data_IF_234670891326
#
_entry.id   IF_234670891326
#
_cell.length_a   1.000
_cell.length_b   1.000
_cell.length_c   1.000
_cell.angle_alpha   90.00
_cell.angle_beta   90.00
_cell.angle_gamma   90.00
#
_symmetry.space_group_name_H-M   'P 1'
#
loop_
_entity.id
_entity.type
_entity.pdbx_description
1 polymer ?
#
# COMPACT_ATOMS: atom_id res chain seq x y z
N UNK A 1 54.43 36.61 -29.91
CA UNK A 1 54.21 34.85 -29.88
C UNK A 1 52.80 34.40 -28.80
N UNK A 2 51.48 34.65 -29.18
CA UNK A 2 50.69 34.48 -28.52
C UNK A 2 50.49 33.41 -28.06
N UNK A 3 50.72 32.56 -26.71
CA UNK A 3 50.34 31.51 -26.24
C UNK A 3 48.69 31.51 -25.86
N UNK A 4 47.91 30.71 -26.52
CA UNK A 4 46.20 30.45 -26.55
C UNK A 4 46.35 29.48 -25.29
N UNK A 5 45.77 29.54 -24.05
CA UNK A 5 45.41 28.42 -22.98
C UNK A 5 43.70 28.14 -23.59
N UNK A 6 43.90 26.91 -24.01
CA UNK A 6 42.71 26.00 -24.64
C UNK A 6 42.43 25.79 -23.24
N UNK A 7 40.55 26.66 -22.79
CA UNK A 7 40.24 26.01 -21.85
C UNK A 7 39.38 24.95 -22.18
N UNK A 8 39.76 23.73 -21.91
CA UNK A 8 38.94 22.34 -21.98
C UNK A 8 37.60 22.92 -21.03
N UNK A 9 36.51 22.47 -21.99
CA UNK A 9 35.10 22.99 -21.16
C UNK A 9 35.27 21.07 -20.60
N UNK A 10 35.15 21.30 -19.34
CA UNK A 10 34.59 20.13 -18.42
C UNK A 10 33.06 19.98 -18.50
N UNK A 11 32.93 18.86 -19.82
CA UNK A 11 31.62 18.78 -19.91
C UNK A 11 31.04 18.04 -18.41
N UNK A 12 30.26 18.86 -18.00
CA UNK A 12 29.82 18.60 -16.80
C UNK A 12 29.05 17.41 -16.94
N UNK A 13 29.52 16.43 -15.82
CA UNK A 13 28.92 14.60 -15.51
C UNK A 13 27.43 15.32 -14.86
N UNK A 14 26.70 15.73 -15.65
CA UNK A 14 25.53 15.31 -14.60
C UNK A 14 25.19 13.78 -14.26
N UNK A 15 25.74 14.12 -13.14
CA UNK A 15 25.77 12.21 -12.86
C UNK A 15 24.30 12.38 -12.05
N UNK A 16 23.80 11.30 -13.34
CA UNK A 16 22.08 10.50 -13.13
C UNK A 16 22.03 9.96 -12.19
N UNK A 17 20.97 10.39 -11.53
CA UNK A 17 20.64 9.89 -10.42
C UNK A 17 19.70 8.64 -10.52
N UNK A 18 19.92 7.73 -9.61
CA UNK A 18 19.98 6.40 -9.61
C UNK A 18 18.76 6.39 -8.95
N UNK A 19 17.43 4.98 -9.06
CA UNK A 19 16.90 4.62 -8.27
C UNK A 19 17.48 4.33 -6.82
N UNK A 20 18.57 3.69 -6.86
CA UNK A 20 18.61 3.31 -5.29
C UNK A 20 18.83 4.57 -4.76
N UNK A 21 19.55 5.07 -5.17
CA UNK A 21 20.23 6.71 -4.18
C UNK A 21 19.26 7.44 -4.29
N UNK A 22 18.07 7.64 -5.13
CA UNK A 22 16.90 8.35 -4.84
C UNK A 22 16.14 7.47 -3.53
N UNK A 23 15.82 6.75 -3.29
CA UNK A 23 15.14 5.30 -2.32
C UNK A 23 16.03 6.03 -1.21
N UNK A 24 17.15 5.80 -1.14
CA UNK A 24 17.77 6.14 0.33
C UNK A 24 17.84 7.64 0.88
N UNK A 25 17.42 8.56 -0.48
CA UNK A 25 17.50 9.76 -0.05
C UNK A 25 15.94 10.01 0.60
N UNK A 26 15.27 8.98 0.05
CA UNK A 26 13.56 9.36 0.64
C UNK A 26 13.85 8.09 1.86
N UNK A 27 14.55 7.85 2.30
CA UNK A 27 14.39 6.86 3.72
C UNK A 27 15.24 7.79 4.82
N UNK A 28 15.87 8.66 4.56
CA UNK A 28 16.65 9.47 5.01
C UNK A 28 15.88 10.90 5.49
N UNK A 29 14.99 10.91 4.18
CA UNK A 29 13.68 11.96 4.82
C UNK A 29 12.87 11.47 5.66
N UNK A 30 12.09 10.26 5.26
CA UNK A 30 10.95 9.75 6.26
C UNK A 30 11.61 9.08 7.39
N UNK A 31 12.66 8.94 7.79
CA UNK A 31 13.15 9.01 9.32
C UNK A 31 13.24 10.17 9.89
N UNK A 32 12.71 11.00 9.63
CA UNK A 32 12.83 12.33 10.33
C UNK A 32 10.96 12.69 10.51
N UNK A 33 10.60 11.41 9.56
CA UNK A 33 9.01 12.08 9.32
C UNK A 33 8.31 10.99 10.44
N UNK A 34 6.94 11.57 11.12
CA UNK A 34 5.95 11.24 12.08
C UNK A 34 5.41 10.40 12.12
N UNK A 35 5.35 10.34 10.04
CA UNK A 35 4.57 8.74 9.56
C UNK A 35 5.07 7.83 10.02
N UNK A 36 6.72 7.26 9.98
CA UNK A 36 6.86 5.70 11.18
C UNK A 36 6.42 5.57 11.92
N UNK A 37 6.27 6.40 12.76
CA UNK A 37 5.56 6.14 14.41
C UNK A 37 4.48 5.94 14.50
N UNK A 38 3.97 6.92 13.47
CA UNK A 38 2.29 6.81 13.08
C UNK A 38 1.96 5.06 12.42
N UNK A 39 2.73 4.58 11.53
CA UNK A 39 2.51 3.40 10.80
C UNK A 39 2.65 2.25 11.70
N UNK A 40 3.52 2.28 12.63
CA UNK A 40 4.20 0.99 13.58
C UNK A 40 3.04 1.37 14.44
N UNK A 41 2.55 2.19 15.28
CA UNK A 41 1.76 2.56 16.11
C UNK A 41 0.17 1.66 15.61
N UNK A 42 -0.11 2.68 14.39
CA UNK A 42 -1.28 1.83 13.80
C UNK A 42 -1.39 0.66 13.55
N UNK A 43 -0.26 0.00 12.75
CA UNK A 43 -0.50 -1.92 12.93
C UNK A 43 -0.29 -2.32 14.07
N UNK A 44 0.68 -2.60 15.00
CA UNK A 44 0.48 -2.85 16.44
C UNK A 44 -0.57 -2.91 16.98
N UNK A 45 -1.33 -1.25 17.09
CA UNK A 45 -2.44 -1.23 18.04
C UNK A 45 -3.63 -2.04 17.11
N UNK A 46 -4.08 -2.42 16.16
CA UNK A 46 -4.43 -2.86 15.36
C UNK A 46 -4.66 -4.70 15.56
N UNK A 47 -3.49 -5.12 15.45
CA UNK A 47 -2.79 -6.47 15.62
C UNK A 47 -3.33 -6.79 17.01
N UNK A 48 -2.86 -6.13 18.21
CA UNK A 48 -2.72 -6.21 19.49
C UNK A 48 -4.61 -6.18 19.66
N UNK A 49 -5.81 -5.65 19.56
CA UNK A 49 -6.46 -5.29 19.73
C UNK A 49 -7.40 -6.24 19.09
N UNK A 50 -7.00 -6.73 17.78
CA UNK A 50 -8.39 -7.66 16.77
C UNK A 50 -7.28 -8.95 17.59
N UNK A 51 -6.31 -8.91 17.95
CA UNK A 51 -5.53 -10.17 18.20
C UNK A 51 -5.97 -10.71 19.67
N UNK A 52 -6.42 -9.53 20.55
CA UNK A 52 -6.98 -9.93 21.78
C UNK A 52 -8.60 -10.03 22.11
N UNK A 53 -9.45 -9.28 20.76
CA UNK A 53 -10.72 -10.00 20.95
C UNK A 53 -10.70 -11.02 20.48
N UNK A 54 -10.32 -11.32 19.00
CA UNK A 54 -10.47 -13.04 18.62
C UNK A 54 -9.64 -14.31 19.65
N UNK A 55 -8.51 -13.88 20.83
CA UNK A 55 -8.65 -14.66 21.42
C UNK A 55 -9.25 -15.15 22.51
N UNK A 56 -9.88 -14.43 23.16
CA UNK A 56 -11.46 -14.26 24.17
C UNK A 56 -12.59 -15.12 23.13
N UNK A 57 -12.67 -14.64 22.08
CA UNK A 57 -14.16 -14.92 21.32
C UNK A 57 -13.97 -16.38 20.88
N UNK A 58 -15.73 -17.21 21.25
CA UNK A 58 -15.45 -18.35 20.84
C UNK A 58 -15.82 -18.16 19.02
N UNK A 59 -15.08 -17.54 18.38
CA UNK A 59 -14.78 -18.04 16.85
C UNK A 59 -13.39 -18.95 16.49
N UNK A 60 -13.59 -19.24 15.12
CA UNK A 60 -12.40 -19.93 14.87
C UNK A 60 -11.61 -19.01 14.49
N UNK A 61 -10.50 -19.46 15.64
CA UNK A 61 -8.96 -18.42 15.00
C UNK A 61 -8.34 -17.87 13.42
N UNK A 62 -8.81 -19.16 12.60
CA UNK A 62 -8.65 -18.98 11.28
C UNK A 62 -8.89 -18.24 10.12
N UNK A 63 -10.68 -18.53 10.34
CA UNK A 63 -11.94 -17.85 9.90
C UNK A 63 -11.49 -16.27 10.85
N UNK A 64 -11.18 -16.00 12.12
CA UNK A 64 -10.84 -14.74 12.67
C UNK A 64 -9.55 -13.84 11.55
N UNK A 65 -8.14 -15.21 11.36
CA UNK A 65 -7.31 -14.48 10.66
C UNK A 65 -7.44 -14.09 9.47
N UNK A 66 -8.74 -14.81 8.83
CA UNK A 66 -9.31 -13.79 7.71
C UNK A 66 -10.11 -12.50 7.53
N UNK A 67 -10.72 -12.35 8.59
CA UNK A 67 -11.63 -11.56 9.19
C UNK A 67 -10.82 -10.39 9.48
N UNK A 68 -9.50 -10.57 9.74
CA UNK A 68 -8.82 -9.50 10.44
C UNK A 68 -8.02 -8.70 9.21
N UNK A 69 -7.41 -9.85 8.58
CA UNK A 69 -6.71 -9.57 6.70
C UNK A 69 -7.37 -8.64 5.98
N UNK A 70 -9.02 -9.11 5.98
CA UNK A 70 -10.09 -8.83 5.67
C UNK A 70 -10.20 -6.73 5.97
N UNK A 71 -10.21 -6.69 6.89
CA UNK A 71 -10.69 -5.42 7.81
C UNK A 71 -9.29 -4.29 7.47
N UNK A 72 -7.83 -4.88 7.77
CA UNK A 72 -6.66 -4.67 7.07
C UNK A 72 -6.88 -4.26 6.11
N UNK A 73 -6.64 -4.71 5.12
CA UNK A 73 -7.13 -4.55 3.77
C UNK A 73 -8.20 -3.29 3.03
N UNK A 74 -9.37 -4.01 3.93
CA UNK A 74 -10.11 -2.31 3.34
C UNK A 74 -10.15 -1.17 3.85
N UNK A 75 -9.18 -0.80 5.04
CA UNK A 75 -8.65 0.16 5.46
C UNK A 75 -7.49 0.51 4.51
N UNK A 76 -7.16 0.29 4.01
CA UNK A 76 -5.90 0.39 2.85
C UNK A 76 -6.40 1.45 1.52
N UNK A 77 -7.06 1.83 1.36
CA UNK A 77 -7.31 2.82 0.66
C UNK A 77 -7.55 4.37 1.50
N UNK A 78 -8.05 4.51 2.65
CA UNK A 78 -8.23 5.37 3.31
C UNK A 78 -6.10 5.79 4.14
N UNK A 79 -6.01 4.99 4.63
CA UNK A 79 -4.47 4.95 5.27
C UNK A 79 -3.46 5.38 4.69
N UNK A 80 -3.66 5.03 2.82
CA UNK A 80 -2.68 5.24 1.90
C UNK A 80 -2.74 6.64 1.37
N UNK A 81 -4.15 6.83 1.36
CA UNK A 81 -4.64 8.13 1.15
C UNK A 81 -4.50 9.57 1.98
N UNK A 82 -4.28 9.18 3.19
CA UNK A 82 -3.95 9.52 4.25
C UNK A 82 -2.69 10.20 4.05
N UNK A 83 -2.08 9.26 4.17
CA UNK A 83 -0.05 8.70 3.98
C UNK A 83 0.41 10.00 2.38
N UNK A 84 -0.52 9.78 1.59
CA UNK A 84 0.26 9.82 0.30
C UNK A 84 -0.04 11.48 0.45
N UNK A 85 -1.49 12.02 0.78
CA UNK A 85 -2.18 13.36 0.74
C UNK A 85 -1.18 13.94 2.19
N UNK A 86 -0.43 13.75 3.50
CA UNK A 86 0.34 14.45 3.83
C UNK A 86 1.51 14.50 3.53
N UNK A 87 1.90 13.49 3.15
CA UNK A 87 3.53 13.43 2.32
C UNK A 87 3.52 14.24 1.39
N UNK A 88 3.01 14.69 0.27
CA UNK A 88 2.47 15.33 -0.74
C UNK A 88 2.59 17.21 -0.21
N UNK A 89 1.57 16.87 1.08
CA UNK A 89 1.24 18.53 1.46
C UNK A 89 2.40 19.16 2.68
N UNK A 90 2.92 17.89 2.57
CA UNK A 90 4.25 18.23 3.35
C UNK A 90 5.52 19.13 3.02
N UNK A 91 5.52 18.49 1.57
CA UNK A 91 6.79 18.68 0.61
C UNK A 91 5.81 19.95 -0.07
N UNK A 92 4.52 20.31 -0.10
CA UNK A 92 4.27 21.53 -0.46
C UNK A 92 4.65 22.72 0.20
N UNK A 93 4.20 22.53 1.60
CA UNK A 93 4.70 23.13 2.74
C UNK A 93 5.93 23.81 2.98
N UNK A 94 6.75 22.66 3.24
CA UNK A 94 8.28 22.94 3.03
C UNK A 94 8.90 23.28 1.75
N UNK A 95 8.51 22.89 0.76
CA UNK A 95 9.65 23.53 -0.51
C UNK A 95 8.60 24.07 -1.60
N UNK A 96 7.51 23.53 -1.46
CA UNK A 96 6.92 24.31 -2.58
C UNK A 96 7.09 23.22 -3.89
N UNK A 97 7.28 22.08 -3.39
CA UNK A 97 7.36 20.83 -4.41
C UNK A 97 8.56 20.76 -4.60
N UNK A 98 9.87 21.85 -4.71
CA UNK A 98 10.99 21.81 -5.32
C UNK A 98 11.79 20.55 -5.10
N UNK A 99 11.54 20.08 -3.93
CA UNK A 99 12.80 18.68 -3.34
C UNK A 99 11.82 17.59 -4.34
N UNK A 100 11.25 17.84 -5.21
CA UNK A 100 10.29 16.60 -6.16
C UNK A 100 10.53 17.18 -7.59
N UNK A 101 10.62 18.26 -7.72
CA UNK A 101 9.90 18.54 -9.18
C UNK A 101 11.19 19.15 -9.90
N UNK A 102 12.08 20.35 -9.03
CA UNK A 102 13.11 20.79 -9.23
C UNK A 102 13.97 19.83 -9.70
N UNK A 103 13.93 18.58 -9.60
CA UNK A 103 15.36 17.69 -9.55
C UNK A 103 15.46 17.15 -10.77
N UNK A 104 16.97 17.00 -11.65
CA UNK A 104 16.99 16.44 -13.20
C UNK A 104 16.07 15.24 -13.75
N UNK A 105 15.56 14.33 -12.19
CA UNK A 105 15.17 13.16 -12.44
C UNK A 105 13.65 12.89 -11.72
N UNK A 106 12.76 14.41 -12.01
CA UNK A 106 11.89 13.87 -10.92
C UNK A 106 10.76 12.81 -11.07
N UNK A 107 10.82 11.83 -11.82
CA UNK A 107 10.22 10.73 -12.39
C UNK A 107 10.49 9.66 -11.32
N UNK A 108 12.22 9.48 -11.43
CA UNK A 108 12.64 8.61 -10.53
C UNK A 108 12.50 8.94 -8.85
N UNK A 109 12.47 10.42 -9.08
CA UNK A 109 12.42 11.03 -7.89
C UNK A 109 10.96 10.09 -7.01
N UNK A 110 9.73 10.91 -7.77
CA UNK A 110 8.41 9.91 -7.60
C UNK A 110 8.49 8.49 -7.94
N UNK A 111 9.46 7.79 -7.93
CA UNK A 111 9.10 6.45 -8.30
C UNK A 111 9.81 6.16 -6.95
N UNK A 112 10.78 6.49 -6.48
CA UNK A 112 11.13 6.64 -5.40
C UNK A 112 10.97 6.22 -3.97
N UNK A 113 9.80 7.56 -3.86
CA UNK A 113 9.08 8.07 -2.95
C UNK A 113 7.97 7.08 -2.55
N UNK A 114 7.45 6.92 -3.98
CA UNK A 114 5.93 6.14 -4.29
C UNK A 114 6.41 4.58 -3.90
N UNK A 115 7.95 4.03 -4.34
CA UNK A 115 8.06 2.65 -3.55
C UNK A 115 8.57 3.03 -2.11
N UNK A 116 9.46 3.91 -1.12
CA UNK A 116 9.55 4.08 0.01
C UNK A 116 8.03 3.86 0.90
N UNK A 117 7.06 5.18 0.35
CA UNK A 117 5.76 4.92 1.28
C UNK A 117 5.24 3.35 1.14
N UNK A 118 5.02 2.77 -0.03
CA UNK A 118 4.45 1.18 -0.09
C UNK A 118 4.83 0.37 0.86
N UNK A 119 6.83 0.57 1.00
CA UNK A 119 7.63 -0.49 1.84
C UNK A 119 7.16 -0.22 3.48
N UNK A 120 6.97 1.13 3.68
CA UNK A 120 6.37 1.52 5.08
C UNK A 120 5.15 0.96 5.43
N UNK A 121 4.34 1.05 3.97
CA UNK A 121 3.12 0.05 4.19
C UNK A 121 3.25 -1.26 4.87
N UNK A 122 3.35 -1.94 3.83
CA UNK A 122 4.10 -3.34 3.81
C UNK A 122 4.47 -3.49 5.33
N UNK A 123 5.31 -3.06 5.75
CA UNK A 123 6.14 -3.19 7.55
C UNK A 123 5.10 -2.99 8.21
N UNK A 124 4.32 -2.04 8.03
CA UNK A 124 2.94 -1.83 8.98
C UNK A 124 1.56 -2.90 8.82
N UNK A 125 1.37 -3.22 7.84
CA UNK A 125 0.54 -4.70 7.53
C UNK A 125 1.80 -5.70 7.98
N UNK A 126 2.90 -6.05 7.86
CA UNK A 126 3.78 -6.72 8.53
C UNK A 126 3.64 -7.15 10.42
N UNK A 127 3.71 -5.52 10.62
CA UNK A 127 3.88 -5.67 12.37
C UNK A 127 2.18 -5.82 12.45
N UNK A 128 0.82 -5.74 11.77
CA UNK A 128 -0.08 -5.80 12.43
C UNK A 128 -0.75 -7.42 11.93
N UNK A 129 -0.28 -8.01 11.25
CA UNK A 129 -0.37 -9.40 10.96
C UNK A 129 0.81 -10.07 12.30
N UNK A 130 1.62 -9.83 12.18
CA UNK A 130 2.63 -10.17 13.57
C UNK A 130 2.10 -10.43 14.74
N UNK A 131 1.70 -9.03 15.27
CA UNK A 131 1.34 -8.93 16.26
C UNK A 131 -0.13 -9.50 16.59
N UNK A 132 -0.93 -9.53 15.27
CA UNK A 132 -2.10 -10.54 16.03
C UNK A 132 -1.43 -11.96 15.97
N UNK A 133 -0.63 -12.28 15.30
CA UNK A 133 -0.26 -13.61 15.42
C UNK A 133 -0.27 -13.78 16.95
N UNK A 134 1.00 -13.39 17.27
CA UNK A 134 1.52 -13.53 18.44
C UNK A 134 0.57 -13.28 19.75
N UNK A 135 -0.39 -12.47 19.50
CA UNK A 135 -1.61 -12.61 20.81
C UNK A 135 -2.59 -13.85 20.84
N UNK A 136 -2.89 -14.24 19.24
CA UNK A 136 -3.35 -15.24 18.91
C UNK A 136 -2.63 -16.72 20.35
N UNK A 137 -1.18 -16.59 19.67
CA UNK A 137 -0.20 -18.09 20.45
C UNK A 137 -0.32 -17.15 21.76
N UNK A 138 -0.33 -16.37 22.11
CA UNK A 138 -0.67 -16.21 23.82
C UNK A 138 -1.48 -16.79 24.45
N UNK A 139 -2.85 -16.53 23.91
CA UNK A 139 -3.85 -16.79 24.44
C UNK A 139 -4.26 -18.59 23.94
N UNK A 140 -2.91 -19.52 23.24
CA UNK A 140 -3.19 -20.41 23.30
C UNK A 140 -4.14 -21.12 22.03
N UNK A 141 -3.96 -19.78 21.45
CA UNK A 141 -5.49 -20.27 19.99
C UNK A 141 -4.81 -20.83 19.08
N UNK A 142 -5.18 -22.12 18.31
CA UNK A 142 -4.46 -22.86 17.03
C UNK A 142 -4.64 -21.78 15.55
N UNK A 143 -3.82 -20.89 15.31
CA UNK A 143 -4.33 -20.23 14.21
C UNK A 143 -3.34 -20.85 13.29
N UNK A 144 -2.72 -20.06 12.04
CA UNK A 144 -1.99 -20.25 11.08
C UNK A 144 -0.60 -20.43 11.29
N UNK A 145 0.44 -21.13 10.48
CA UNK A 145 1.83 -21.38 11.09
C UNK A 145 2.54 -19.58 10.43
N UNK A 146 3.54 -19.15 10.66
CA UNK A 146 3.76 -17.86 10.22
C UNK A 146 4.09 -17.48 8.62
N UNK A 147 4.22 -18.37 7.78
CA UNK A 147 4.13 -18.59 6.62
C UNK A 147 2.65 -18.33 5.75
N UNK A 148 1.94 -18.45 6.36
CA UNK A 148 0.17 -17.92 6.16
C UNK A 148 0.32 -16.51 6.07
N UNK A 149 0.67 -16.01 7.47
CA UNK A 149 0.83 -14.76 7.71
C UNK A 149 1.36 -13.65 6.56
N UNK A 150 2.87 -14.22 6.60
CA UNK A 150 3.77 -13.60 5.48
C UNK A 150 3.16 -13.70 3.96
N UNK A 151 2.83 -14.61 3.24
CA UNK A 151 2.39 -14.81 2.50
C UNK A 151 1.12 -13.37 2.49
N UNK A 152 -0.04 -13.16 3.61
CA UNK A 152 -1.30 -12.65 3.51
C UNK A 152 -0.10 -11.32 3.03
N UNK A 153 0.72 -10.77 4.06
CA UNK A 153 0.96 -9.22 4.15
C UNK A 153 1.88 -9.00 2.60
N UNK A 154 2.41 -10.23 1.68
CA UNK A 154 2.92 -10.24 0.56
C UNK A 154 1.08 -9.41 -0.86
N UNK A 155 0.35 -10.37 -0.66
CA UNK A 155 -0.66 -10.25 -1.29
C UNK A 155 -1.19 -8.81 -1.09
N UNK A 156 -1.37 -8.42 -0.06
CA UNK A 156 -1.70 -7.08 0.54
C UNK A 156 -0.97 -6.13 0.43
N UNK A 157 0.46 -6.30 0.59
CA UNK A 157 1.79 -5.29 -0.29
C UNK A 157 1.54 -4.97 -2.06
N UNK A 158 0.84 -6.35 -2.79
CA UNK A 158 1.05 -6.20 -4.27
C UNK A 158 -0.61 -5.63 -4.50
N UNK A 159 -1.57 -6.22 -3.69
CA UNK A 159 -2.96 -5.74 -3.71
C UNK A 159 -2.80 -4.08 -4.32
N UNK A 160 -2.49 -3.72 -2.71
CA UNK A 160 -2.21 -1.58 -2.25
C UNK A 160 -1.33 -1.64 -2.78
N UNK A 161 -0.57 -1.53 -4.35
CA UNK A 161 0.54 -0.56 -4.70
C UNK A 161 0.03 0.46 -5.62
N UNK A 162 -1.75 -0.26 -6.53
CA UNK A 162 -2.25 0.45 -7.46
C UNK A 162 -2.60 1.81 -6.56
N UNK A 163 -3.47 1.59 -4.94
CA UNK A 163 -3.65 2.65 -3.92
C UNK A 163 -2.68 3.92 -4.48
N UNK A 164 -1.28 3.74 -3.73
CA UNK A 164 -0.26 4.51 -3.94
C UNK A 164 0.46 5.06 -5.05
N UNK A 165 0.24 4.42 -6.06
CA UNK A 165 0.17 5.40 -7.55
C UNK A 165 -0.92 6.43 -7.75
N UNK A 166 -2.47 5.56 -7.47
CA UNK A 166 -3.34 6.56 -7.89
C UNK A 166 -3.58 8.02 -6.47
N UNK A 167 -3.16 7.34 -5.34
CA UNK A 167 -3.05 8.44 -4.23
C UNK A 167 -2.27 9.53 -4.28
N UNK A 168 -0.86 9.48 -4.83
CA UNK A 168 -0.04 10.45 -4.91
C UNK A 168 -0.22 11.18 -6.32
N UNK A 169 -0.72 10.63 -7.57
CA UNK A 169 -1.46 11.56 -8.16
C UNK A 169 -2.37 12.18 -7.71
N UNK A 170 -3.53 11.85 -6.99
CA UNK A 170 -4.57 12.79 -6.41
C UNK A 170 -4.17 13.61 -5.70
N UNK A 171 -2.97 13.39 -4.92
CA UNK A 171 -2.51 14.39 -3.85
C UNK A 171 -1.66 15.78 -4.60
N UNK A 172 -1.05 15.27 -5.76
CA UNK A 172 -0.42 16.02 -6.38
C UNK A 172 -1.69 16.95 -7.37
N UNK A 173 -2.22 16.64 -8.10
CA UNK A 173 -3.23 16.93 -9.19
C UNK A 173 -4.31 17.87 -8.27
N UNK A 174 -5.06 17.12 -7.07
CA UNK A 174 -6.14 17.44 -6.53
C UNK A 174 -6.10 18.17 -4.98
N UNK A 175 -4.59 18.13 -4.06
CA UNK A 175 -4.74 18.20 -2.82
C UNK A 175 -4.74 17.16 -1.99
N UNK A 176 -4.36 17.18 -0.68
CA UNK A 176 -4.80 15.96 0.84
C UNK A 176 -6.20 16.12 0.40
N UNK A 177 -6.85 16.57 0.75
CA UNK A 177 -7.99 16.66 1.07
C UNK A 177 -9.23 15.54 -0.14
N UNK A 178 -8.86 16.35 -1.31
CA UNK A 178 -9.02 15.39 -2.45
C UNK A 178 -8.71 13.84 -2.63
N UNK A 179 -7.91 13.71 -2.03
CA UNK A 179 -7.13 12.44 -2.29
C UNK A 179 -7.61 11.31 -0.99
N UNK A 180 -7.82 12.29 0.34
CA UNK A 180 -8.30 11.40 1.62
C UNK A 180 -9.39 11.32 1.02
N UNK A 181 -10.61 12.31 0.43
CA UNK A 181 -11.93 12.23 0.29
C UNK A 181 -12.18 10.32 -1.01
N UNK A 182 -11.43 10.68 -1.94
CA UNK A 182 -11.72 9.30 -2.22
C UNK A 182 -10.82 8.45 -1.63
N UNK A 183 -10.26 8.30 -0.82
CA UNK A 183 -10.08 7.12 -0.36
C UNK A 183 -10.37 6.59 1.04
N UNK A 184 -11.21 7.50 1.38
CA UNK A 184 -12.97 7.30 2.31
C UNK A 184 -13.85 6.73 1.63
N UNK A 185 -14.47 7.18 0.34
CA UNK A 185 -15.17 5.92 -0.89
C UNK A 185 -14.48 4.81 -1.10
N UNK A 186 -13.19 4.53 -0.93
CA UNK A 186 -12.62 3.77 -1.28
C UNK A 186 -12.52 2.89 -0.11
N UNK A 187 -12.10 3.01 1.01
CA UNK A 187 -12.73 2.31 2.28
C UNK A 187 -13.85 1.52 2.44
N UNK A 188 -15.11 2.34 2.19
CA UNK A 188 -16.61 2.40 2.03
C UNK A 188 -17.16 1.48 1.09
N UNK A 189 -16.25 1.22 -0.17
CA UNK A 189 -16.59 0.45 -1.33
C UNK A 189 -15.84 -1.21 -0.46
N UNK A 190 -14.30 -1.02 -0.04
CA UNK A 190 -13.91 -1.96 0.39
C UNK A 190 -14.61 -2.71 1.27
N UNK A 191 -15.08 -2.52 2.05
CA UNK A 191 -16.10 -3.17 3.49
C UNK A 191 -17.14 -3.84 2.94
N UNK A 192 -17.41 -3.95 1.68
CA UNK A 192 -18.28 -4.78 1.10
C UNK A 192 -17.95 -5.50 -0.04
N UNK A 193 -16.77 -5.16 -0.37
CA UNK A 193 -16.57 -5.56 -2.00
C UNK A 193 -15.58 -7.27 -2.01
N UNK A 194 -15.53 -7.71 -0.53
CA UNK A 194 -15.41 -9.22 -0.36
C UNK A 194 -16.79 -9.94 0.90
N UNK A 195 -17.30 -9.43 -0.14
CA UNK A 195 -18.53 -10.24 0.96
C UNK A 195 -19.51 -9.80 1.71
N UNK A 196 -18.62 -8.58 2.28
CA UNK A 196 -19.17 -8.00 3.88
C UNK A 196 -17.90 -8.21 5.06
N UNK A 197 -17.39 -7.28 6.10
CA UNK A 197 -16.57 -8.07 6.97
C UNK A 197 -16.91 -8.65 7.57
N UNK A 198 -16.40 -9.56 8.22
CA UNK A 198 -16.62 -10.64 9.03
C UNK A 198 -17.91 -11.86 8.29
N UNK A 199 -18.20 -11.38 7.14
CA UNK A 199 -19.47 -12.69 6.41
C UNK A 199 -18.82 -14.15 6.17
N UNK A 200 -17.42 -14.12 6.44
CA UNK A 200 -16.90 -15.15 6.34
C UNK A 200 -16.70 -16.14 7.44
N UNK A 201 -16.43 -15.25 8.73
CA UNK A 201 -16.17 -15.58 10.07
C UNK A 201 -17.61 -16.29 10.31
N UNK A 202 -18.78 -15.44 9.97
CA UNK A 202 -20.11 -16.20 10.88
C UNK A 202 -20.70 -16.99 10.17
N UNK A 203 -20.23 -17.67 8.48
CA UNK A 203 -20.95 -18.19 7.53
C UNK A 203 -20.10 -19.70 7.70
N UNK A 204 -18.72 -18.92 7.27
CA UNK A 204 -17.76 -20.13 7.14
C UNK A 204 -17.08 -20.15 5.88
N UNK A 205 -18.02 -18.86 4.78
CA UNK A 205 -17.69 -19.15 3.86
C UNK A 205 -16.42 -18.42 3.11
N UNK A 206 -15.66 -18.87 1.76
CA UNK A 206 -14.34 -18.01 1.95
C UNK A 206 -14.77 -17.02 0.84
N UNK A 207 -14.98 -15.93 1.11
CA UNK A 207 -15.24 -14.92 0.91
C UNK A 207 -14.64 -13.79 -0.33
N UNK A 208 -13.68 -14.00 -0.37
CA UNK A 208 -12.46 -13.49 -1.57
C UNK A 208 -13.09 -14.31 -2.51
N UNK A 209 -12.91 -15.93 -2.05
CA UNK A 209 -12.79 -16.98 -3.36
C UNK A 209 -14.18 -16.26 -4.48
N UNK A 210 -15.78 -16.03 -3.04
CA UNK A 210 -16.71 -16.09 -3.68
C UNK A 210 -17.40 -14.73 -3.92
N UNK A 211 -16.07 -13.83 -3.99
CA UNK A 211 -16.52 -12.24 -4.20
C UNK A 211 -17.16 -11.74 -5.70
N UNK A 212 -17.85 -10.99 -5.38
CA UNK A 212 -18.85 -10.59 -6.57
C UNK A 212 -17.60 -9.26 -7.60
N UNK A 213 -18.56 -8.62 -8.19
CA UNK A 213 -17.91 -8.20 -9.31
C UNK A 213 -17.17 -6.61 -8.16
N UNK A 214 -17.86 -6.14 -6.88
CA UNK A 214 -16.96 -5.43 -6.16
C UNK A 214 -15.58 -5.58 -5.93
N UNK A 215 -15.44 -6.63 -5.62
CA UNK A 215 -14.05 -7.29 -5.53
C UNK A 215 -13.09 -6.86 -6.67
N UNK A 216 -12.99 -6.90 -7.72
CA UNK A 216 -12.39 -6.01 -8.93
C UNK A 216 -12.32 -5.27 -9.01
N UNK A 217 -12.55 -3.97 -8.09
CA UNK A 217 -12.43 -2.91 -8.11
C UNK A 217 -10.41 -2.53 -7.44
N UNK A 218 -10.14 -1.51 -7.70
CA UNK A 218 -8.75 -1.24 -6.98
C UNK A 218 -8.64 -0.94 -5.54
N UNK A 219 -9.73 -0.74 -5.11
CA UNK A 219 -10.04 -0.53 -3.52
C UNK A 219 -10.36 -2.05 -2.49
N UNK A 220 -10.32 -2.75 -3.59
CA UNK A 220 -10.30 -4.10 -2.94
C UNK A 220 -9.23 -5.15 -3.02
N UNK A 221 -8.22 -4.83 -3.62
CA UNK A 221 -6.99 -5.68 -4.37
C UNK A 221 -6.58 -5.57 -2.77
N UNK A 222 -6.07 -5.05 -1.91
CA UNK A 222 -5.36 -5.53 -0.85
C UNK A 222 -6.19 -6.43 0.20
N UNK A 223 -7.23 -6.06 0.44
CA UNK A 223 -7.89 -7.42 1.44
C UNK A 223 -8.29 -8.38 0.82
N UNK A 224 -8.33 -8.43 -0.66
CA UNK A 224 -8.92 -9.73 -1.82
C UNK A 224 -7.36 -10.50 -1.93
N UNK A 225 -6.30 -9.89 -2.48
CA UNK A 225 -5.22 -10.85 -2.34
C UNK A 225 -4.82 -11.47 -1.13
N UNK A 226 -4.77 -10.66 -0.28
CA UNK A 226 -4.49 -11.18 1.49
C UNK A 226 -5.22 -12.30 1.67
N UNK A 227 -6.64 -11.71 1.95
CA UNK A 227 -7.70 -12.95 2.27
C UNK A 227 -7.53 -14.05 0.94
N UNK A 228 -7.22 -14.21 -0.09
CA UNK A 228 -7.06 -15.43 -1.17
C UNK A 228 -6.11 -16.45 -0.65
N UNK A 229 -4.98 -15.38 -0.08
CA UNK A 229 -3.73 -15.70 0.51
C UNK A 229 -3.95 -16.64 1.89
N UNK A 230 -5.01 -16.45 2.78
CA UNK A 230 -5.45 -17.01 4.14
C UNK A 230 -6.21 -17.99 3.46
N UNK A 231 -7.14 -18.27 2.67
CA UNK A 231 -7.92 -18.76 2.31
C UNK A 231 -7.60 -19.91 1.73
N UNK A 232 -6.39 -20.27 1.12
CA UNK A 232 -6.03 -21.20 0.59
C UNK A 232 -5.20 -22.02 1.59
N UNK A 233 -5.30 -21.89 2.58
CA UNK A 233 -5.47 -22.65 3.79
C UNK A 233 -6.07 -23.13 4.41
N UNK A 234 -7.49 -22.63 4.28
CA UNK A 234 -8.55 -23.13 4.73
C UNK A 234 -9.00 -24.05 3.50
N UNK A 235 -8.78 -23.85 2.31
CA UNK A 235 -10.00 -24.23 1.02
C UNK A 235 -9.61 -25.92 1.26
N UNK A 236 -10.72 -26.58 0.67
CA UNK A 236 -11.08 -28.05 0.36
C UNK A 236 -10.94 -28.17 -1.36
N UNK A 237 -10.67 -29.20 -1.89
CA UNK A 237 -11.52 -29.47 -3.25
C UNK A 237 -11.74 -28.60 -4.31
N UNK A 238 -12.64 -28.39 -4.48
CA UNK A 238 -13.89 -27.56 -5.36
C UNK A 238 -13.68 -25.88 -5.22
N UNK A 239 -13.65 -25.67 -2.99
CA UNK A 239 -12.94 -24.71 -3.06
C UNK A 239 -11.75 -23.96 -3.24
N UNK A 240 -10.42 -24.92 -3.20
CA UNK A 240 -9.30 -24.74 -3.72
C UNK A 240 -9.14 -24.70 -5.30
N UNK A 241 -9.76 -24.99 -6.27
CA UNK A 241 -9.59 -24.38 -7.18
C UNK A 241 -9.68 -23.06 -7.24
N UNK A 242 -11.08 -22.97 -6.71
CA UNK A 242 -11.83 -21.24 -6.84
C UNK A 242 -10.97 -20.27 -6.47
N UNK A 243 -10.45 -20.91 -5.53
CA UNK A 243 -9.19 -20.02 -4.56
C UNK A 243 -8.47 -19.30 -5.82
N UNK A 244 -6.99 -20.69 -6.41
CA UNK A 244 -6.48 -20.18 -6.94
C UNK A 244 -7.04 -19.68 -8.17
N UNK A 245 -7.77 -20.12 -8.75
CA UNK A 245 -8.65 -19.43 -9.68
C UNK A 245 -8.45 -17.27 -9.84
N UNK A 246 -9.07 -17.20 -8.70
CA UNK A 246 -8.91 -15.53 -8.15
C UNK A 246 -8.16 -15.13 -7.65
N UNK A 247 -7.12 -16.10 -7.40
CA UNK A 247 -5.66 -15.44 -6.81
C UNK A 247 -4.83 -15.21 -8.27
N UNK A 248 -5.28 -15.86 -8.98
CA UNK A 248 -4.30 -15.70 -10.66
C UNK A 248 -4.63 -14.16 -11.24
N UNK A 249 -6.27 -14.41 -11.18
CA UNK A 249 -7.19 -13.53 -12.10
C UNK A 249 -6.80 -12.17 -11.70
N UNK A 250 -6.68 -12.24 -10.02
CA UNK A 250 -7.08 -10.90 -9.05
C UNK A 250 -5.76 -10.41 -9.58
N UNK A 251 -4.41 -11.38 -9.31
CA UNK A 251 -3.12 -10.77 -9.49
C UNK A 251 -2.56 -10.16 -11.14
N UNK A 252 -3.30 -10.97 -11.81
CA UNK A 252 -2.78 -10.41 -13.21
C UNK A 252 -3.33 -8.84 -13.46
N UNK A 253 -4.77 -9.09 -13.17
CA UNK A 253 -5.23 -7.57 -13.00
C UNK A 253 -5.00 -6.31 -12.11
N UNK A 254 -4.25 -6.89 -10.65
CA UNK A 254 -3.85 -6.11 -10.09
C UNK A 254 -2.61 -5.49 -10.93
N UNK A 255 -1.67 -6.57 -11.37
CA UNK A 255 -0.28 -6.40 -12.00
C UNK A 255 -0.40 -5.36 -12.98
N UNK A 256 -1.33 -5.65 -13.96
CA UNK A 256 -1.47 -5.28 -15.50
C UNK A 256 -2.11 -3.45 -15.08
N UNK A 257 -2.84 -2.97 -14.22
CA UNK A 257 -3.60 -1.87 -14.31
C UNK A 257 -2.19 -1.20 -13.39
N UNK A 258 -1.38 -2.09 -12.18
CA UNK A 258 -0.68 -1.25 -11.54
C UNK A 258 0.36 -0.60 -12.18
N UNK A 259 0.98 -1.72 -13.40
CA UNK A 259 1.64 -1.15 -14.46
C UNK A 259 1.60 -0.17 -15.23
N UNK A 260 -0.12 -0.14 -15.80
CA UNK A 260 -0.62 1.15 -16.14
C UNK A 260 -0.49 2.44 -15.91
N UNK A 261 -1.05 2.23 -14.67
CA UNK A 261 -0.94 3.08 -13.57
C UNK A 261 0.28 3.84 -13.52
N UNK A 262 1.42 3.22 -12.90
CA UNK A 262 2.48 3.51 -12.60
C UNK A 262 3.28 4.84 -13.75
N UNK A 263 3.41 3.84 -15.24
CA UNK A 263 3.41 4.27 -16.22
C UNK A 263 3.18 5.65 -16.60
N UNK A 264 1.45 5.98 -16.60
CA UNK A 264 0.60 7.28 -16.84
C UNK A 264 0.93 8.03 -15.44
N UNK A 265 1.58 7.75 -13.98
CA UNK A 265 1.51 8.68 -13.54
C UNK A 265 3.29 9.53 -13.67
N UNK A 266 4.18 8.45 -13.76
CA UNK A 266 5.26 8.87 -14.28
C UNK A 266 5.96 9.53 -15.98
N UNK A 267 4.74 9.51 -16.62
CA UNK A 267 4.30 10.30 -18.19
C UNK A 267 3.91 11.49 -17.61
N UNK A 268 3.17 11.51 -17.17
CA UNK A 268 2.50 12.99 -16.35
C UNK A 268 2.93 13.72 -15.49
N UNK A 269 4.40 13.19 -14.35
CA UNK A 269 4.70 14.28 -13.50
C UNK A 269 5.68 14.63 -14.21
N UNK A 270 6.17 14.18 -15.63
CA UNK A 270 7.22 14.80 -16.43
C UNK A 270 6.86 16.08 -17.13
N UNK A 271 5.37 16.01 -17.18
CA UNK A 271 4.48 17.61 -17.31
C UNK A 271 4.17 18.91 -16.20
N UNK A 272 4.14 17.74 -15.74
CA UNK A 272 3.30 18.03 -13.99
C UNK A 272 4.20 19.75 -13.68
N UNK A 273 3.80 20.84 -13.47
CA UNK A 273 4.16 21.87 -13.36
C UNK A 273 2.81 22.58 -12.06
N UNK A 274 3.52 22.78 -10.58
CA UNK A 274 3.03 23.20 -9.61
C UNK A 274 2.13 24.63 -10.26
N UNK A 275 1.23 25.22 -10.46
CA UNK A 275 0.31 26.18 -10.48
C UNK A 275 0.90 27.60 -9.34
N UNK A 276 0.99 28.39 -10.03
CA UNK A 276 1.07 29.66 -8.64
C UNK A 276 -0.12 29.77 -8.24
N UNK A 277 -0.74 29.24 -6.95
CA UNK A 277 -1.37 29.60 -6.15
C UNK A 277 -1.60 30.83 -5.53
N UNK A 278 -1.52 32.22 -6.42
CA UNK A 278 -2.00 32.90 -6.07
C UNK A 278 -2.47 32.93 -4.59
N UNK A 279 -2.15 33.77 -3.60
CA UNK A 279 -2.80 34.40 -2.30
C UNK A 279 -4.30 33.89 -2.07
#
# INVERSE_FOLDING_TARGET
MGSGRHVGSSVGQTSRMSLWRAVLSECVRLRRSPLIALHLACGLIAGVACGAYFGVAPWDPRLGTDAFVQLIGALMPLMVAIVCGLDVDGEREASGLANLLAVPSRRIALAARVLVLWLLGFIAVAVALGSFSAVLGAFGRDGFSAGVYARAAVGMAAGSLVLYVVSVWLALALGRNAAIGVGAAGLACALFAVGGLAHGLVTGELTAASSGVLGYVPFAWAERLGSLLVELGLATDAGLRAVIWQLEVTSVLTLAVTAVGLAALLAWVGFFEEGRRGE
#
